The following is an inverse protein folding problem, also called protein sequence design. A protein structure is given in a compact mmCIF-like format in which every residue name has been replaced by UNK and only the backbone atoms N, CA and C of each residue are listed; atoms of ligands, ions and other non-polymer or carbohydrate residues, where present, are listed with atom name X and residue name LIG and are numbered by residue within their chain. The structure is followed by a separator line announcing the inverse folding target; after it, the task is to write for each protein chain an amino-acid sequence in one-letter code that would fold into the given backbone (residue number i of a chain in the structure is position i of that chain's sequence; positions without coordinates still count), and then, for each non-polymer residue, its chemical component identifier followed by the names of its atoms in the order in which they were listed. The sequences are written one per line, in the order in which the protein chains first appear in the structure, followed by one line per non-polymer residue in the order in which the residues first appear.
data_IF_910302698684
#
_entry.id   IF_910302698684
#
_cell.length_a   1.000
_cell.length_b   1.000
_cell.length_c   1.000
_cell.angle_alpha   90.00
_cell.angle_beta   90.00
_cell.angle_gamma   90.00
#
_symmetry.space_group_name_H-M   'P 1'
#
loop_
_entity.id
_entity.type
_entity.pdbx_description
1 polymer ?
#
# COMPACT_ATOMS: atom_id res chain seq x y z
N UNK A 1 7.55 7.87 -1.01
CA UNK A 1 7.95 6.03 -1.01
C UNK A 1 6.99 5.82 0.28
N UNK A 2 7.19 6.08 1.51
CA UNK A 2 6.87 5.26 2.67
C UNK A 2 5.26 5.37 2.66
N UNK A 3 4.64 5.47 2.02
CA UNK A 3 3.18 5.33 1.98
C UNK A 3 2.99 4.06 1.42
N UNK A 4 3.53 3.92 0.36
CA UNK A 4 3.35 2.52 -0.93
C UNK A 4 3.81 1.55 -0.10
N UNK A 5 4.89 1.62 0.43
CA UNK A 5 5.45 0.54 1.68
C UNK A 5 4.26 -0.14 2.81
N UNK A 6 3.56 1.30 3.22
CA UNK A 6 2.39 0.73 4.01
C UNK A 6 1.17 0.50 3.41
N UNK A 7 0.83 0.89 2.18
CA UNK A 7 -0.19 0.17 1.61
C UNK A 7 0.31 -2.00 1.25
N UNK A 8 1.14 -1.70 0.66
CA UNK A 8 1.79 -3.05 0.59
C UNK A 8 2.06 -4.65 1.65
N UNK A 9 2.71 -3.57 2.79
CA UNK A 9 2.46 -4.54 4.03
C UNK A 9 1.14 -4.60 4.45
N UNK A 10 0.27 -2.99 4.31
CA UNK A 10 -1.29 -3.52 4.56
C UNK A 10 -2.14 -4.61 4.20
N UNK A 11 -1.65 -5.25 2.86
CA UNK A 11 -2.03 -6.26 1.82
C UNK A 11 -1.56 -7.60 2.64
N UNK A 12 -0.68 -7.81 3.13
CA UNK A 12 -0.60 -8.32 3.85
C UNK A 12 -0.87 -9.59 4.85
N UNK A 13 -1.77 -8.33 5.07
CA UNK A 13 -2.80 -8.76 6.61
C UNK A 13 -4.09 -9.19 6.13
N UNK A 14 -4.55 -9.14 4.41
CA UNK A 14 -5.62 -10.18 3.86
C UNK A 14 -5.60 -11.48 4.10
N UNK A 15 -6.79 -11.73 4.13
CA UNK A 15 -7.06 -13.69 4.73
C UNK A 15 -6.73 -14.34 3.58
N UNK A 16 -5.56 -15.48 3.63
CA UNK A 16 -5.83 -16.47 2.40
C UNK A 16 -7.39 -16.99 2.09
N UNK A 17 -7.60 -16.54 1.29
CA UNK A 17 -9.15 -16.80 0.72
C UNK A 17 -8.74 -17.57 -0.91
N UNK A 18 -9.79 -18.59 -1.77
CA UNK A 18 -10.20 -18.56 -3.24
C UNK A 18 -9.79 -17.74 -4.22
N UNK A 19 -9.14 -17.83 -5.07
CA UNK A 19 -8.60 -16.82 -6.29
C UNK A 19 -9.84 -16.02 -6.63
N UNK A 20 -10.76 -16.43 -6.77
CA UNK A 20 -11.95 -15.51 -6.85
C UNK A 20 -12.44 -14.39 -6.13
N UNK A 21 -12.63 -14.92 -4.35
CA UNK A 21 -12.58 -14.28 -3.39
C UNK A 21 -11.74 -13.09 -3.61
N UNK A 22 -10.11 -13.46 -3.62
CA UNK A 22 -8.96 -12.86 -3.35
C UNK A 22 -9.05 -11.46 -4.48
N UNK A 23 -9.37 -11.41 -5.79
CA UNK A 23 -9.70 -10.41 -6.24
C UNK A 23 -10.49 -9.46 -5.94
N UNK A 24 -11.49 -9.81 -5.10
CA UNK A 24 -12.51 -8.81 -4.88
C UNK A 24 -12.30 -8.43 -3.83
N UNK A 25 -11.31 -9.05 -2.98
CA UNK A 25 -11.10 -8.82 -1.51
C UNK A 25 -9.24 -7.48 -2.09
N UNK A 26 -9.12 -7.96 -3.01
CA UNK A 26 -7.59 -6.85 -3.05
C UNK A 26 -8.51 -5.54 -4.08
N UNK A 27 -9.52 -5.94 -4.59
CA UNK A 27 -9.69 -4.78 -4.96
C UNK A 27 -10.58 -3.58 -4.28
N UNK A 28 -11.65 -3.98 -3.32
CA UNK A 28 -11.45 -3.45 -1.99
C UNK A 28 -10.65 -2.60 -1.20
N UNK A 29 -9.87 -3.70 -0.79
CA UNK A 29 -8.54 -3.41 0.04
C UNK A 29 -8.10 -1.71 -1.12
N UNK A 30 -7.41 -2.35 -2.21
CA UNK A 30 -7.14 -1.03 -3.13
C UNK A 30 -8.25 0.23 -3.06
N UNK A 31 -9.62 0.27 -2.93
CA UNK A 31 -10.31 0.89 -3.06
C UNK A 31 -9.62 1.85 -1.41
N UNK A 32 -10.11 1.06 0.02
CA UNK A 32 -9.61 1.85 0.62
C UNK A 32 -8.37 2.36 1.19
N UNK A 33 -7.46 1.46 0.84
CA UNK A 33 -6.05 2.11 0.57
C UNK A 33 -5.82 3.27 -0.37
N UNK A 34 -6.85 3.60 -1.58
CA UNK A 34 -6.23 4.44 -2.45
C UNK A 34 -6.79 5.92 -0.91
N UNK A 35 -8.41 5.65 -0.98
CA UNK A 35 -9.02 6.80 0.12
C UNK A 35 -8.06 7.32 1.09
N UNK A 36 -7.69 6.72 1.62
CA UNK A 36 -6.49 6.66 2.96
C UNK A 36 -5.24 7.29 2.53
N UNK A 37 -4.38 6.85 1.81
CA UNK A 37 -2.93 7.14 1.37
C UNK A 37 -3.78 8.56 0.74
N UNK A 38 -4.66 8.85 0.01
CA UNK A 38 -4.91 10.77 -0.10
C UNK A 38 -5.25 11.23 1.08
N UNK A 39 -6.27 10.64 2.40
CA UNK A 39 -6.19 11.22 3.33
C UNK A 39 -5.04 11.42 4.29
N UNK A 40 -4.29 10.61 4.25
CA UNK A 40 -2.86 10.83 5.23
C UNK A 40 -1.84 11.72 4.11
N UNK A 41 -1.46 11.92 2.82
CA UNK A 41 -1.20 13.07 2.07
C UNK A 41 -2.08 13.79 1.97
N UNK A 42 -2.90 14.67 2.24
CA UNK A 42 -3.92 15.95 2.51
C UNK A 42 -3.55 16.16 4.07
N UNK A 43 -3.54 15.24 5.16
CA UNK A 43 -3.56 15.44 6.43
C UNK A 43 -2.06 15.84 6.59
N UNK A 44 -1.33 15.83 5.76
CA UNK A 44 0.48 16.16 5.70
C UNK A 44 0.39 17.62 5.56
N UNK A 45 -0.07 17.90 4.48
CA UNK A 45 -0.06 19.27 4.09
C UNK A 45 -1.29 20.13 4.32
N UNK A 46 -2.32 19.95 5.14
CA UNK A 46 -3.52 20.54 5.73
C UNK A 46 -2.96 21.78 6.40
N UNK A 47 -1.95 21.08 7.98
CA UNK A 47 -1.85 22.25 8.83
C UNK A 47 -1.23 23.13 7.89
N UNK A 48 -0.81 23.32 6.84
CA UNK A 48 -0.08 24.86 6.45
C UNK A 48 -0.95 25.51 5.59
N UNK A 49 -2.21 24.83 5.50
CA UNK A 49 -3.09 25.94 5.25
C UNK A 49 -4.23 26.46 5.87
N UNK A 50 -3.97 27.70 6.28
CA UNK A 50 -4.40 28.68 6.86
C UNK A 50 -5.37 28.67 6.72
N UNK A 51 -6.36 29.30 7.62
CA UNK A 51 -8.01 29.90 7.63
C UNK A 51 -8.42 30.96 6.17
N UNK A 52 -7.70 31.28 5.54
CA UNK A 52 -7.43 32.13 4.09
C UNK A 52 -7.00 31.80 3.14
N UNK A 53 -6.41 30.87 3.10
CA UNK A 53 -5.70 29.74 1.81
C UNK A 53 -6.48 28.86 2.07
N UNK A 54 -7.84 28.09 2.47
CA UNK A 54 -8.62 26.82 2.43
C UNK A 54 -9.77 27.47 2.00
N UNK A 55 -10.39 26.59 1.44
CA UNK A 55 -11.92 26.75 0.48
C UNK A 55 -12.54 26.67 2.16
N UNK A 56 -13.91 27.59 1.65
CA UNK A 56 -14.75 27.33 2.71
C UNK A 56 -14.33 27.50 4.30
N UNK A 57 -13.19 28.31 4.75
CA UNK A 57 -12.89 28.45 5.88
C UNK A 57 -12.35 26.93 6.28
N UNK A 58 -11.72 26.22 5.87
CA UNK A 58 -11.67 24.41 6.39
C UNK A 58 -10.46 24.93 6.55
N UNK A 59 -9.78 25.60 6.81
CA UNK A 59 -8.22 26.02 7.34
C UNK A 59 -7.61 25.33 8.42
N UNK A 60 -6.35 24.51 8.64
CA UNK A 60 -5.94 24.62 10.36
C UNK A 60 -6.14 26.19 11.43
N UNK A 61 -6.84 25.76 12.33
CA UNK A 61 -6.57 26.61 12.94
C UNK A 61 -5.67 26.38 14.49
N UNK A 62 -4.68 26.88 14.63
CA UNK A 62 -3.53 26.91 15.54
C UNK A 62 -4.61 27.20 17.18
N UNK A 63 -4.20 26.63 17.72
CA UNK A 63 -5.15 26.38 19.50
C UNK A 63 -6.44 26.34 19.34
N UNK A 64 -6.91 25.78 18.75
CA UNK A 64 -7.99 25.08 17.91
C UNK A 64 -8.20 23.95 18.81
N UNK A 65 -9.04 23.28 19.55
CA UNK A 65 -9.63 21.65 20.27
C UNK A 65 -9.00 20.78 18.55
N UNK A 66 -8.85 19.38 19.28
CA UNK A 66 -8.46 18.45 18.19
C UNK A 66 -10.23 18.11 17.49
N UNK A 67 -11.33 18.18 17.93
CA UNK A 67 -11.62 17.95 17.49
C UNK A 67 -12.59 19.13 16.42
N UNK A 68 -12.54 20.45 16.74
CA UNK A 68 -12.94 21.51 16.06
C UNK A 68 -12.17 21.48 14.52
N UNK A 69 -10.12 20.92 15.11
CA UNK A 69 -9.48 20.93 13.52
C UNK A 69 -9.78 19.75 13.04
N UNK A 70 -10.27 18.62 13.42
CA UNK A 70 -10.40 17.02 12.69
C UNK A 70 -12.35 17.69 12.06
N UNK A 71 -12.77 18.76 11.97
CA UNK A 71 -13.98 18.73 11.00
C UNK A 71 -13.92 19.88 9.92
N UNK A 72 -12.89 20.56 10.63
CA UNK A 72 -11.91 22.01 9.40
C UNK A 72 -11.25 20.49 8.24
N UNK A 73 -10.66 19.66 8.99
CA UNK A 73 -10.30 18.88 7.68
C UNK A 73 -11.22 18.03 7.22
N UNK A 74 -12.11 17.75 7.84
CA UNK A 74 -13.17 16.74 7.01
C UNK A 74 -14.12 17.64 5.95
N UNK A 75 -13.86 18.57 6.09
CA UNK A 75 -14.40 19.47 5.26
C UNK A 75 -13.16 20.69 3.95
N UNK A 76 -12.11 20.13 4.42
CA UNK A 76 -11.69 20.44 3.49
C UNK A 76 -10.96 19.06 2.51
N UNK A 77 -11.41 17.94 3.31
CA UNK A 77 -10.64 16.77 2.60
C UNK A 77 -12.16 16.57 1.30
N UNK A 78 -13.32 17.08 1.61
CA UNK A 78 -14.48 16.70 1.25
C UNK A 78 -14.52 17.60 -0.15
N UNK A 79 -13.69 18.82 0.04
CA UNK A 79 -14.04 19.98 -1.04
C UNK A 79 -12.72 19.72 -1.99
N UNK A 80 -12.06 19.23 -1.30
CA UNK A 80 -10.72 19.04 -2.42
C UNK A 80 -9.91 18.63 -2.98
N UNK A 81 -9.99 17.01 -1.74
CA UNK A 81 -9.42 15.87 -2.55
C UNK A 81 -10.69 14.55 -2.74
N UNK A 82 -11.71 14.50 -2.41
CA UNK A 82 -12.59 13.79 -2.70
C UNK A 82 -13.13 13.32 -4.38
N UNK A 83 -12.86 14.45 -5.08
CA UNK A 83 -13.29 14.64 -6.53
C UNK A 83 -11.78 13.79 -6.97
N UNK A 84 -11.04 14.02 -6.61
CA UNK A 84 -9.95 12.86 -7.35
C UNK A 84 -9.35 12.32 -6.38
N UNK A 85 -9.48 11.52 -5.31
CA UNK A 85 -9.36 10.06 -4.43
C UNK A 85 -10.71 9.19 -5.30
N UNK A 86 -11.73 9.45 -5.75
CA UNK A 86 -12.67 8.59 -6.10
C UNK A 86 -12.44 7.85 -7.75
N UNK A 87 -12.12 8.99 -8.32
CA UNK A 87 -11.60 8.60 -9.87
C UNK A 87 -10.53 7.75 -9.71
N UNK A 88 -9.52 7.94 -8.99
CA UNK A 88 -8.39 7.17 -8.61
C UNK A 88 -8.54 6.09 -7.83
N UNK A 89 -9.45 5.48 -7.08
CA UNK A 89 -9.80 4.64 -6.18
C UNK A 89 -10.78 2.97 -6.87
N UNK A 90 -11.50 4.10 -8.13
CA UNK A 90 -12.40 2.86 -8.69
C UNK A 90 -11.48 2.27 -9.86
N UNK A 91 -10.63 3.93 -10.09
CA UNK A 91 -9.47 3.10 -11.42
C UNK A 91 -8.80 1.99 -11.30
N UNK A 92 -8.15 1.72 -9.87
CA UNK A 92 -7.30 1.13 -9.15
C UNK A 92 -8.01 -0.19 -8.62
N UNK A 93 -9.44 0.09 -8.34
CA UNK A 93 -10.31 -1.48 -8.45
C UNK A 93 -10.48 -2.05 -9.58
N UNK A 94 -10.73 -1.49 -10.87
CA UNK A 94 -10.76 -1.88 -12.03
C UNK A 94 -9.66 -2.58 -12.39
N UNK A 95 -8.55 -1.87 -12.06
CA UNK A 95 -6.87 -2.26 -12.80
C UNK A 95 -6.56 -3.31 -11.91
N UNK A 96 -7.35 -3.87 -10.52
CA UNK A 96 -7.20 -5.22 -9.57
C UNK A 96 -7.80 -5.95 -10.40
N UNK A 97 -8.74 -5.74 -10.82
CA UNK A 97 -10.16 -6.59 -11.23
C UNK A 97 -9.39 -7.48 -12.42
N UNK A 98 -9.08 -6.85 -13.40
CA UNK A 98 -8.73 -6.75 -14.95
C UNK A 98 -7.32 -7.43 -14.73
N UNK A 99 -6.22 -6.68 -14.25
CA UNK A 99 -5.19 -6.99 -14.62
C UNK A 99 -4.21 -7.74 -13.39
N UNK A 100 -5.06 -8.05 -12.31
CA UNK A 100 -4.54 -8.58 -11.01
C UNK A 100 -4.43 -10.15 -11.13
N UNK A 101 -5.16 -11.07 -11.84
CA UNK A 101 -5.20 -12.57 -12.16
C UNK A 101 -3.85 -13.11 -13.21
N UNK A 102 -4.01 -12.17 -14.07
CA UNK A 102 -2.69 -12.46 -14.94
C UNK A 102 -1.10 -12.15 -14.23
N UNK A 103 -1.56 -11.09 -13.37
CA UNK A 103 -0.27 -10.39 -12.89
C UNK A 103 -0.02 -11.28 -11.70
N UNK A 104 -0.78 -11.99 -10.82
CA UNK A 104 -0.47 -12.78 -9.38
C UNK A 104 -0.46 -14.07 -10.20
N UNK A 105 -0.73 -15.12 -11.30
CA UNK A 105 0.04 -16.17 -11.77
C UNK A 105 1.22 -15.76 -12.37
N UNK A 106 1.36 -15.01 -12.95
CA UNK A 106 3.12 -14.59 -13.13
C UNK A 106 3.72 -14.41 -11.83
N UNK A 107 3.32 -13.60 -11.30
CA UNK A 107 4.30 -13.70 -9.75
C UNK A 107 4.06 -14.67 -9.09
N UNK A 108 3.24 -15.92 -8.64
CA UNK A 108 3.59 -17.21 -7.88
C UNK A 108 4.20 -17.85 -9.04
N UNK A 109 4.04 -17.83 -9.95
CA UNK A 109 5.00 -18.65 -10.99
C UNK A 109 6.60 -18.41 -10.77
N UNK A 110 7.00 -16.90 -10.68
CA UNK A 110 8.44 -16.81 -10.36
C UNK A 110 8.71 -17.02 -9.27
N UNK A 111 8.22 -16.82 -8.05
CA UNK A 111 7.99 -17.34 -6.72
C UNK A 111 8.48 -18.79 -6.59
N UNK A 112 8.13 -19.54 -7.37
CA UNK A 112 7.73 -20.79 -7.64
C UNK A 112 9.86 -21.45 -7.82
N UNK A 113 9.92 -20.70 -9.04
CA UNK A 113 11.12 -20.94 -9.77
C UNK A 113 12.18 -20.62 -8.92
N UNK A 114 12.07 -19.27 -8.36
CA UNK A 114 13.39 -18.80 -7.23
C UNK A 114 13.95 -19.87 -6.15
N UNK A 115 12.56 -20.45 -5.86
CA UNK A 115 13.49 -21.45 -4.67
C UNK A 115 13.68 -21.14 -3.75
N UNK A 116 12.89 -19.70 -3.01
CA UNK A 116 13.39 -19.38 -2.11
C UNK A 116 13.32 -20.30 -0.24
N UNK A 117 12.52 -21.53 -0.82
CA UNK A 117 12.08 -21.86 0.28
C UNK A 117 13.04 -23.38 0.20
N UNK A 118 14.01 -23.49 -1.08
CA UNK A 118 15.06 -24.69 -1.08
C UNK A 118 16.15 -24.59 0.31
N UNK A 119 16.39 -25.64 0.66
CA UNK A 119 17.13 -25.18 1.86
C UNK A 119 18.44 -25.36 1.62
N UNK A 120 19.34 -25.00 2.09
CA UNK A 120 20.49 -24.48 1.50
C UNK A 120 21.61 -26.05 1.95
N UNK A 121 21.43 -26.51 0.97
CA UNK A 121 22.45 -28.03 0.76
C UNK A 121 23.81 -27.51 0.73
N UNK A 122 24.51 -27.52 1.94
CA UNK A 122 26.27 -27.00 2.09
C UNK A 122 26.86 -28.59 1.47
N UNK A 123 27.10 -28.96 0.29
CA UNK A 123 28.14 -30.01 0.02
C UNK A 123 29.43 -29.99 0.45
N UNK A 124 29.97 -30.60 1.77
CA UNK A 124 31.20 -30.68 2.51
C UNK A 124 31.81 -30.90 1.18
N UNK A 125 33.08 -29.81 1.36
CA UNK A 125 34.29 -29.66 0.52
C UNK A 125 35.07 -31.54 0.70
N UNK A 126 35.27 -31.77 -0.02
CA UNK A 126 35.75 -33.19 0.23
C UNK A 126 37.01 -32.70 0.42
N UNK A 127 37.56 -33.52 1.74
CA UNK A 127 38.98 -33.40 2.14
C UNK A 127 39.73 -33.14 1.24
N UNK A 128 40.43 -32.37 1.24
CA UNK A 128 41.67 -32.81 0.06
C UNK A 128 42.75 -33.51 0.75
N UNK A 129 43.08 -34.95 0.09
CA UNK A 129 44.26 -35.85 0.88
C UNK A 129 45.36 -34.94 1.29
N UNK A 130 45.86 -34.91 2.35
CA UNK A 130 47.07 -35.34 2.75
C UNK A 130 48.31 -35.45 1.36
N UNK A 131 48.93 -33.98 1.07
CA UNK A 131 50.27 -34.36 0.27
C UNK A 131 51.05 -35.11 1.12
N UNK A 132 51.33 -36.45 0.57
CA UNK A 132 52.49 -37.03 1.21
C UNK A 132 53.52 -36.46 0.35
N UNK A 133 54.37 -36.01 1.31
CA UNK A 133 55.65 -35.52 1.12
C UNK A 133 57.07 -36.41 0.42
N UNK A 134 57.32 -36.43 -0.58
CA UNK A 134 58.31 -37.94 -0.57
C UNK A 134 59.78 -37.02 -0.91
#
# INVERSE_FOLDING_TARGET
MVGCGWVALGATLLPPVGKRTERWLLAAYGIVASLAYGALLNLWFWPFMTAGAAPAGAGFVPGASVASNAQHYGVFYLLTSLGYDLPRAALTAVLVVLAGPPVMTILRRAVRRARFDAAAEFTPTASVPPRTAA
#
